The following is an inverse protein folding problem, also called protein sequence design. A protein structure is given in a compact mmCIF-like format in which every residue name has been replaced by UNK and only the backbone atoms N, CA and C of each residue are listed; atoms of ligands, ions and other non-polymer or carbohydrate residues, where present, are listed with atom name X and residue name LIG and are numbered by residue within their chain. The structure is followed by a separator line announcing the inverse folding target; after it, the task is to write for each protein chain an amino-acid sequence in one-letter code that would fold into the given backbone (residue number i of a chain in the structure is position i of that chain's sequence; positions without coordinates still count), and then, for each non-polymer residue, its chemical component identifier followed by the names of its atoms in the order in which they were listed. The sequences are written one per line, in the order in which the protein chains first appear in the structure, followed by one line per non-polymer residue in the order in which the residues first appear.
data_IF_968369682701
#
_entry.id   IF_968369682701
#
_cell.length_a   1.000
_cell.length_b   1.000
_cell.length_c   1.000
_cell.angle_alpha   90.00
_cell.angle_beta   90.00
_cell.angle_gamma   90.00
#
_symmetry.space_group_name_H-M   'P 1'
#
loop_
_entity.id
_entity.type
_entity.pdbx_description
1 polymer ?
#
# COMPACT_ATOMS: atom_id res chain seq x y z
N UNK A 1 -5.88 4.57 9.62
CA UNK A 1 -5.59 5.55 11.06
C UNK A 1 -4.39 5.01 12.25
N UNK A 2 -3.13 5.53 11.57
CA UNK A 2 -2.55 4.93 13.00
C UNK A 2 -2.37 6.19 14.08
N UNK A 3 -2.79 5.10 15.06
CA UNK A 3 -2.55 5.99 16.15
C UNK A 3 -0.86 5.29 16.89
N UNK A 4 -0.11 6.11 16.64
CA UNK A 4 1.42 5.52 17.08
C UNK A 4 0.77 5.27 18.62
N UNK A 5 1.22 4.12 19.54
CA UNK A 5 0.90 3.96 20.58
C UNK A 5 1.35 4.93 21.38
N UNK A 6 0.68 6.09 22.29
CA UNK A 6 0.74 6.31 23.75
C UNK A 6 1.19 7.48 23.44
N UNK A 7 2.62 7.69 22.65
CA UNK A 7 3.13 9.08 22.79
C UNK A 7 3.00 9.62 21.55
N UNK A 8 2.50 11.20 21.81
CA UNK A 8 2.59 11.90 20.88
C UNK A 8 3.96 12.19 19.76
N UNK A 9 3.82 12.59 18.07
CA UNK A 9 5.52 13.01 17.37
C UNK A 9 6.36 14.08 18.54
N UNK A 10 5.80 14.22 19.78
CA UNK A 10 6.28 15.57 20.63
C UNK A 10 7.08 14.72 21.90
N UNK A 11 7.15 13.39 21.90
CA UNK A 11 7.78 12.27 22.98
C UNK A 11 9.51 12.53 22.18
N UNK A 12 9.38 12.54 21.00
CA UNK A 12 10.96 12.38 20.13
C UNK A 12 11.43 13.16 20.23
N UNK A 13 11.08 14.44 21.57
CA UNK A 13 12.14 15.43 21.76
C UNK A 13 13.05 15.15 22.51
N UNK A 14 13.35 14.52 23.27
CA UNK A 14 14.27 14.52 24.70
C UNK A 14 15.49 14.21 23.95
N UNK A 15 16.79 14.32 24.85
CA UNK A 15 18.54 14.10 24.25
C UNK A 15 18.52 13.17 23.56
N UNK A 16 17.81 11.75 23.77
CA UNK A 16 17.97 10.69 22.79
C UNK A 16 17.44 10.78 21.27
N UNK A 17 16.18 11.42 21.37
CA UNK A 17 15.68 12.09 20.11
C UNK A 17 15.99 13.09 19.23
N UNK A 18 16.98 13.51 19.61
CA UNK A 18 18.09 14.29 18.58
C UNK A 18 18.37 13.49 17.31
N UNK A 19 19.41 11.92 17.94
CA UNK A 19 19.46 11.22 16.73
C UNK A 19 18.72 10.83 16.34
N UNK A 20 17.57 10.28 16.44
CA UNK A 20 16.22 9.72 15.72
C UNK A 20 15.62 10.42 15.11
N UNK A 21 15.34 11.87 15.30
CA UNK A 21 15.26 12.82 14.71
C UNK A 21 14.78 12.92 12.99
N UNK A 22 16.00 13.15 12.62
CA UNK A 22 16.08 12.98 10.92
C UNK A 22 16.02 11.64 10.38
N UNK A 23 16.35 10.90 10.97
CA UNK A 23 15.80 9.35 10.46
C UNK A 23 14.40 9.00 10.39
N UNK A 24 13.86 9.83 10.93
CA UNK A 24 11.88 9.47 11.15
C UNK A 24 11.69 10.82 10.27
N UNK A 25 11.86 11.56 10.51
CA UNK A 25 11.63 12.15 8.99
C UNK A 25 11.71 12.32 7.57
N UNK A 26 13.25 11.25 7.16
CA UNK A 26 13.53 10.50 6.49
C UNK A 26 12.36 9.56 5.81
N UNK A 27 11.83 8.49 7.33
CA UNK A 27 11.04 7.70 6.84
C UNK A 27 9.43 7.36 6.60
N UNK A 28 8.96 9.21 6.98
CA UNK A 28 8.30 9.30 6.69
C UNK A 28 8.20 10.07 5.48
N UNK A 29 8.90 10.29 5.00
CA UNK A 29 9.09 10.69 3.74
C UNK A 29 9.01 9.85 2.20
N UNK A 30 10.13 8.91 2.47
CA UNK A 30 9.78 7.29 1.33
C UNK A 30 8.24 6.93 2.11
N UNK A 31 7.76 6.53 3.16
CA UNK A 31 7.17 5.94 3.18
C UNK A 31 5.44 7.15 2.12
N UNK A 32 5.71 8.30 1.63
CA UNK A 32 4.94 8.99 1.54
C UNK A 32 3.75 9.79 2.68
N UNK A 33 4.08 9.47 3.67
CA UNK A 33 3.47 10.96 4.67
C UNK A 33 4.26 12.02 4.88
N UNK A 34 3.99 13.33 3.85
CA UNK A 34 4.96 14.58 4.20
C UNK A 34 4.41 15.05 4.86
N UNK A 35 2.36 15.20 5.66
CA UNK A 35 1.82 15.84 6.05
C UNK A 35 2.32 15.52 8.05
N UNK A 36 2.79 14.06 8.48
CA UNK A 36 3.55 13.76 9.71
C UNK A 36 5.12 14.24 9.22
N UNK A 37 5.62 14.29 8.17
CA UNK A 37 6.68 14.51 8.22
C UNK A 37 7.11 16.33 8.74
N UNK A 38 5.59 16.82 7.84
CA UNK A 38 5.80 18.35 7.70
C UNK A 38 5.71 18.73 9.65
N UNK A 39 5.02 18.20 10.18
CA UNK A 39 4.49 17.77 11.71
C UNK A 39 5.46 17.84 12.44
N UNK A 40 6.81 16.74 12.20
CA UNK A 40 7.74 16.55 13.03
C UNK A 40 8.69 17.70 12.74
N UNK A 41 8.83 17.83 11.89
CA UNK A 41 10.01 18.98 10.97
C UNK A 41 9.62 20.63 12.14
N UNK A 42 8.35 20.66 12.27
CA UNK A 42 7.74 21.90 13.00
C UNK A 42 8.71 21.88 14.48
N UNK A 43 8.52 21.11 14.68
CA UNK A 43 9.04 20.73 16.23
C UNK A 43 10.94 20.61 16.69
N UNK A 44 11.52 20.88 15.47
CA UNK A 44 12.94 21.00 15.59
C UNK A 44 13.25 22.53 16.16
N UNK A 45 13.98 22.30 16.58
CA UNK A 45 14.20 23.95 17.07
C UNK A 45 15.26 25.21 16.26
N UNK A 46 15.52 24.41 15.13
CA UNK A 46 15.44 25.95 14.10
C UNK A 46 14.20 26.93 14.04
N UNK A 47 12.94 26.24 14.15
CA UNK A 47 11.52 27.27 14.23
C UNK A 47 11.37 27.90 15.55
N UNK A 48 12.13 27.78 15.98
CA UNK A 48 11.67 28.28 17.27
C UNK A 48 12.42 29.66 17.28
N UNK A 49 14.20 29.90 16.50
CA UNK A 49 15.04 31.14 16.34
C UNK A 49 14.37 31.57 15.62
N UNK A 50 14.06 32.79 15.49
CA UNK A 50 14.06 34.09 14.65
C UNK A 50 14.70 34.62 13.41
N UNK A 51 15.55 34.24 13.53
CA UNK A 51 16.71 34.49 12.25
C UNK A 51 16.48 33.44 11.59
N UNK A 52 16.29 32.24 11.65
CA UNK A 52 16.15 31.23 11.30
C UNK A 52 14.31 30.50 10.70
N UNK A 53 13.82 31.03 11.53
CA UNK A 53 11.98 30.47 11.43
C UNK A 53 11.58 31.78 10.54
N UNK A 54 12.15 32.10 10.34
CA UNK A 54 11.45 33.41 9.05
C UNK A 54 10.71 32.42 7.83
N UNK A 55 9.72 33.42 7.47
CA UNK A 55 8.79 32.65 6.02
C UNK A 55 9.74 32.23 5.04
N UNK A 56 10.90 32.65 4.97
CA UNK A 56 11.94 33.11 4.02
C UNK A 56 12.91 32.32 4.01
N UNK A 57 13.06 31.30 5.15
CA UNK A 57 14.14 30.50 5.32
C UNK A 57 13.85 29.13 4.64
N UNK A 58 14.71 28.16 4.77
CA UNK A 58 14.76 26.94 4.00
C UNK A 58 13.86 25.72 4.71
N UNK A 59 13.67 25.59 6.09
CA UNK A 59 13.20 24.42 7.32
C UNK A 59 11.22 25.23 7.27
N UNK A 60 11.24 26.33 6.98
CA UNK A 60 9.66 26.45 6.58
C UNK A 60 9.37 26.72 5.36
N UNK A 61 9.81 26.97 4.23
CA UNK A 61 9.36 26.62 2.93
C UNK A 61 9.72 25.10 2.84
N UNK A 62 10.00 24.41 2.70
CA UNK A 62 10.08 22.53 2.83
C UNK A 62 8.59 22.22 3.48
N UNK A 63 8.31 22.75 4.46
CA UNK A 63 7.14 22.37 5.70
C UNK A 63 6.20 22.97 4.34
N UNK A 64 6.17 23.81 3.88
CA UNK A 64 5.17 24.71 3.15
C UNK A 64 4.98 23.60 1.76
N UNK A 65 6.25 23.22 1.27
CA UNK A 65 6.38 22.22 -0.01
C UNK A 65 5.89 21.03 0.29
N UNK A 66 5.86 20.22 1.70
CA UNK A 66 5.82 19.06 1.96
C UNK A 66 3.83 19.05 2.15
N UNK A 67 3.26 19.87 2.64
CA UNK A 67 2.45 20.31 2.77
C UNK A 67 1.59 20.76 1.19
N UNK A 68 1.99 21.61 0.93
CA UNK A 68 1.15 21.31 -0.97
C UNK A 68 1.74 19.78 -1.76
N UNK A 69 2.45 18.84 -1.54
CA UNK A 69 2.47 17.64 -1.90
C UNK A 69 1.17 16.81 -1.54
N UNK A 70 0.86 16.81 -0.45
CA UNK A 70 -0.51 16.78 0.14
C UNK A 70 -2.13 16.77 -0.86
N UNK A 71 -1.28 17.67 -1.51
CA UNK A 71 -2.54 18.39 -1.63
C UNK A 71 -3.02 17.99 -3.66
N UNK A 72 -1.62 17.31 -4.05
CA UNK A 72 -1.73 16.79 -5.37
C UNK A 72 -3.05 14.92 -5.20
N UNK A 73 -3.81 15.36 -6.05
CA UNK A 73 -4.90 13.98 -6.11
C UNK A 73 -4.13 12.60 -6.18
N UNK A 74 -4.34 11.47 -5.93
CA UNK A 74 -3.73 10.18 -6.18
C UNK A 74 -4.01 10.09 -7.39
N UNK A 75 -3.26 9.56 -8.63
CA UNK A 75 -3.17 9.47 -9.81
C UNK A 75 -4.48 9.39 -10.47
N UNK A 76 -5.75 9.24 -9.92
CA UNK A 76 -6.85 8.42 -10.36
C UNK A 76 -7.97 9.53 -11.07
N UNK A 77 -6.91 10.83 -11.58
CA UNK A 77 -7.64 11.57 -12.71
C UNK A 77 -8.29 11.65 -14.09
N UNK A 78 -9.03 11.19 -15.29
CA UNK A 78 -9.43 11.62 -16.09
C UNK A 78 -8.30 12.19 -17.18
N UNK A 79 -7.51 11.95 -17.80
CA UNK A 79 -6.13 12.06 -18.78
C UNK A 79 -5.95 13.22 -19.28
N UNK A 80 -7.07 14.10 -19.30
CA UNK A 80 -7.27 15.54 -19.56
C UNK A 80 -6.33 16.47 -18.51
N UNK A 81 -6.71 15.61 -17.28
CA UNK A 81 -6.99 16.49 -15.75
C UNK A 81 -5.06 16.00 -15.57
N UNK A 82 -4.89 14.87 -16.03
CA UNK A 82 -3.31 14.87 -15.85
C UNK A 82 -1.97 15.19 -16.27
N UNK A 83 -2.38 15.97 -17.51
CA UNK A 83 -1.48 16.86 -18.06
C UNK A 83 -1.54 18.41 -17.09
N UNK A 84 -2.20 18.37 -16.80
CA UNK A 84 -2.49 20.38 -15.29
C UNK A 84 -2.00 19.53 -14.02
N UNK A 85 -1.87 18.49 -13.37
CA UNK A 85 -1.59 17.95 -12.82
C UNK A 85 -0.20 17.36 -12.80
N UNK A 86 0.60 16.89 -14.01
CA UNK A 86 2.25 17.13 -14.13
C UNK A 86 2.82 18.16 -14.37
N UNK A 87 2.17 18.70 -14.94
CA UNK A 87 2.67 20.36 -15.00
C UNK A 87 2.42 21.24 -13.81
N UNK A 88 1.42 21.08 -12.34
CA UNK A 88 1.55 21.70 -11.27
C UNK A 88 2.98 21.06 -10.62
N UNK A 89 3.26 19.70 -11.09
CA UNK A 89 3.81 19.07 -9.94
C UNK A 89 5.24 19.27 -10.69
N UNK A 90 5.44 19.47 -11.76
CA UNK A 90 7.03 19.94 -12.81
C UNK A 90 6.96 21.47 -11.41
N UNK A 91 6.30 22.10 -11.40
CA UNK A 91 6.17 23.60 -10.88
C UNK A 91 6.60 23.25 -9.59
N UNK A 92 5.87 21.99 -8.86
CA UNK A 92 6.48 21.70 -7.24
C UNK A 92 7.86 21.82 -7.05
N UNK A 93 8.42 20.73 -7.79
CA UNK A 93 10.10 19.86 -8.12
C UNK A 93 10.45 21.45 -8.58
N UNK A 94 10.36 22.19 -9.34
CA UNK A 94 11.38 23.23 -9.70
C UNK A 94 11.32 24.04 -8.11
N UNK A 95 10.19 24.39 -7.60
CA UNK A 95 10.54 24.95 -6.02
C UNK A 95 11.40 24.00 -5.04
N UNK A 96 11.14 23.04 -4.93
CA UNK A 96 12.45 22.75 -4.15
C UNK A 96 13.54 22.27 -4.97
N UNK A 97 13.77 22.07 -6.37
CA UNK A 97 15.41 22.09 -6.70
C UNK A 97 15.64 23.82 -6.30
N UNK A 98 14.95 24.76 -7.05
CA UNK A 98 15.18 26.15 -6.29
C UNK A 98 15.63 26.40 -5.07
N UNK A 99 14.99 25.46 -3.83
CA UNK A 99 15.52 26.00 -2.56
C UNK A 99 16.15 24.93 -2.31
N UNK A 100 16.97 24.43 -2.99
CA UNK A 100 17.99 23.50 -2.59
C UNK A 100 19.31 23.96 -2.97
N UNK A 101 19.06 24.34 -3.88
CA UNK A 101 20.22 25.76 -4.92
C UNK A 101 20.59 26.98 -3.88
N UNK A 102 19.40 27.14 -3.56
CA UNK A 102 19.55 28.86 -2.76
C UNK A 102 20.60 28.76 -1.65
N UNK A 103 21.50 29.62 -1.96
CA UNK A 103 22.99 29.72 -1.10
C UNK A 103 22.59 30.11 0.62
N UNK A 104 21.46 30.25 0.52
CA UNK A 104 20.92 30.26 1.98
C UNK A 104 21.19 28.91 2.69
N UNK A 105 21.33 27.69 2.26
CA UNK A 105 21.04 26.65 2.78
C UNK A 105 22.94 26.79 3.49
N UNK A 106 23.73 27.04 2.12
CA UNK A 106 25.36 27.24 2.96
C UNK A 106 25.25 28.27 3.79
N UNK A 107 24.50 29.06 3.76
CA UNK A 107 24.95 30.51 4.89
C UNK A 107 24.21 30.51 5.95
N UNK A 108 23.31 29.53 6.66
CA UNK A 108 21.98 29.64 7.81
C UNK A 108 23.22 29.29 8.87
N UNK A 109 22.89 29.28 10.21
CA UNK A 109 23.30 29.22 11.48
C UNK A 109 23.46 27.36 11.91
N UNK A 110 22.89 26.42 10.84
CA UNK A 110 22.22 25.26 11.02
C UNK A 110 23.87 24.86 11.86
N UNK A 111 23.64 23.81 12.63
CA UNK A 111 24.66 22.76 12.96
C UNK A 111 24.83 22.21 10.92
N UNK A 112 26.42 21.49 11.33
CA UNK A 112 26.67 21.46 10.07
C UNK A 112 25.96 19.91 9.98
N UNK A 113 25.74 18.93 11.14
CA UNK A 113 25.05 17.80 10.50
C UNK A 113 23.06 18.33 10.43
N UNK A 114 22.74 19.16 10.71
CA UNK A 114 21.62 19.41 10.40
C UNK A 114 21.30 20.17 8.74
N UNK A 115 22.59 21.08 8.21
CA UNK A 115 22.49 21.41 6.73
C UNK A 115 22.76 20.18 6.18
N UNK A 116 23.62 18.98 6.03
CA UNK A 116 23.72 17.53 5.42
C UNK A 116 22.15 17.06 5.56
N UNK A 117 21.61 16.57 7.25
CA UNK A 117 20.46 16.15 6.80
C UNK A 117 19.21 16.75 5.79
N UNK A 118 19.31 18.44 6.09
CA UNK A 118 18.44 19.24 5.25
C UNK A 118 18.93 18.97 3.69
N UNK A 119 19.61 18.71 3.06
CA UNK A 119 19.86 18.61 2.13
C UNK A 119 20.03 17.27 1.18
N UNK A 120 19.77 16.20 2.13
CA UNK A 120 19.10 14.52 2.63
C UNK A 120 18.18 15.08 1.65
N UNK A 121 17.22 15.35 2.88
CA UNK A 121 15.73 15.58 3.01
C UNK A 121 14.91 16.22 1.53
N UNK A 122 16.11 17.17 1.32
CA UNK A 122 15.56 17.93 -0.03
C UNK A 122 15.80 17.15 -1.50
N UNK A 123 17.20 16.52 -1.30
CA UNK A 123 17.14 15.13 -2.85
C UNK A 123 16.39 14.45 -2.59
N UNK A 124 15.49 13.94 -1.36
CA UNK A 124 14.67 12.93 -1.49
C UNK A 124 13.09 13.44 -1.62
N UNK A 125 12.91 14.48 -1.44
CA UNK A 125 11.92 15.33 -2.40
C UNK A 125 11.94 15.81 -3.19
N UNK A 126 13.08 16.10 -3.70
CA UNK A 126 13.46 16.32 -5.74
C UNK A 126 13.61 14.63 -6.34
N UNK A 127 13.37 13.94 -5.54
CA UNK A 127 12.98 12.23 -6.11
C UNK A 127 14.35 12.34 -6.56
N UNK A 128 15.50 12.47 -6.49
CA UNK A 128 17.35 11.98 -6.22
C UNK A 128 16.66 10.53 -6.04
N UNK A 129 17.52 9.73 -7.34
CA UNK A 129 17.17 8.35 -7.15
C UNK A 129 18.41 7.73 -6.37
N UNK A 130 19.60 7.98 -6.47
CA UNK A 130 20.44 7.50 -5.39
C UNK A 130 20.46 7.53 -3.69
N UNK A 131 19.67 8.46 -3.50
CA UNK A 131 19.37 9.23 -2.13
C UNK A 131 18.09 8.40 -1.84
N UNK A 132 17.32 8.10 -2.46
CA UNK A 132 16.26 7.26 -2.30
C UNK A 132 16.24 5.89 -2.21
N UNK A 133 17.38 5.26 -2.92
CA UNK A 133 18.06 3.81 -2.95
C UNK A 133 18.81 3.58 -1.66
N UNK A 134 19.87 5.08 -1.07
CA UNK A 134 20.30 4.65 -0.37
C UNK A 134 19.43 4.81 1.05
N UNK A 135 18.71 5.20 1.29
CA UNK A 135 17.91 5.83 2.25
C UNK A 135 17.09 4.20 2.71
N UNK A 136 16.27 3.49 1.67
CA UNK A 136 15.97 2.43 1.26
C UNK A 136 16.75 0.86 2.21
N UNK A 137 17.93 1.43 1.55
CA UNK A 137 18.70 0.20 2.22
C UNK A 137 19.23 0.89 3.47
N UNK A 138 18.73 1.46 4.13
CA UNK A 138 18.60 1.53 5.48
C UNK A 138 19.64 2.56 6.37
N UNK A 139 20.42 2.98 4.99
CA UNK A 139 21.44 4.27 5.55
C UNK A 139 20.88 5.69 5.79
N UNK A 140 21.20 6.80 6.45
CA UNK A 140 20.89 7.82 7.36
C UNK A 140 19.91 7.38 8.61
N UNK A 141 20.37 6.28 9.38
CA UNK A 141 20.17 5.67 10.76
C UNK A 141 18.71 5.07 10.46
N UNK A 142 18.03 4.79 9.28
CA UNK A 142 16.87 4.33 8.82
C UNK A 142 16.92 2.69 9.26
N UNK A 143 17.47 1.67 9.83
CA UNK A 143 17.83 0.69 10.34
C UNK A 143 17.68 0.80 11.45
N UNK A 144 18.69 1.66 12.35
CA UNK A 144 18.34 1.49 13.94
C UNK A 144 16.90 2.11 14.36
N UNK A 145 16.24 3.60 13.49
CA UNK A 145 14.87 3.71 13.92
C UNK A 145 13.97 2.77 13.43
N UNK A 146 14.08 1.81 12.55
CA UNK A 146 13.11 0.79 11.89
C UNK A 146 13.62 -0.47 13.80
N UNK A 147 14.66 -0.80 13.98
CA UNK A 147 14.89 -1.53 14.72
C UNK A 147 14.17 -1.10 16.59
N UNK A 148 14.07 0.38 16.21
CA UNK A 148 13.71 0.86 17.58
C UNK A 148 12.14 0.61 17.73
N UNK A 149 11.65 1.22 16.49
CA UNK A 149 10.27 1.16 16.25
C UNK A 149 9.85 -0.49 16.22
N UNK A 150 10.43 -1.52 15.78
CA UNK A 150 10.19 -2.86 15.95
C UNK A 150 9.90 -2.87 17.24
N UNK A 151 10.83 -2.84 18.38
CA UNK A 151 10.78 -3.33 19.95
C UNK A 151 10.02 -2.37 20.23
N UNK A 152 9.09 -1.24 19.72
CA UNK A 152 7.65 -0.46 20.09
C UNK A 152 6.79 -1.01 19.76
N UNK A 153 6.91 -2.03 18.63
CA UNK A 153 5.57 -2.12 18.02
C UNK A 153 5.04 -4.00 18.44
N UNK A 154 5.86 -4.27 19.21
CA UNK A 154 6.18 -5.78 19.87
C UNK A 154 4.90 -6.44 20.26
N UNK A 155 3.69 -5.44 20.06
CA UNK A 155 2.26 -5.93 20.80
C UNK A 155 1.13 -5.72 19.26
N UNK A 156 1.89 -5.28 18.16
CA UNK A 156 1.24 -5.53 17.54
C UNK A 156 1.86 -5.98 15.61
N UNK A 157 1.67 -7.18 15.56
CA UNK A 157 2.16 -7.89 14.04
C UNK A 157 1.48 -6.73 12.72
N UNK A 158 2.69 -6.15 12.67
CA UNK A 158 2.61 -4.94 11.62
C UNK A 158 3.37 -5.12 10.60
N UNK A 159 2.98 -5.67 9.64
CA UNK A 159 3.43 -6.27 8.40
C UNK A 159 4.55 -4.71 8.15
N UNK A 160 5.87 -5.19 8.06
CA UNK A 160 7.17 -4.28 7.93
C UNK A 160 6.61 -4.17 5.85
N UNK A 161 6.09 -2.90 5.14
CA UNK A 161 6.47 -2.84 3.24
C UNK A 161 7.84 -2.94 3.59
N UNK A 162 7.70 -4.03 2.48
CA UNK A 162 9.44 -4.78 1.85
C UNK A 162 9.67 -3.16 1.09
N UNK A 163 11.44 -3.54 0.99
CA UNK A 163 11.98 -2.53 0.49
C UNK A 163 11.85 -1.81 -0.96
N UNK A 164 11.37 -2.98 -1.52
CA UNK A 164 11.10 -2.88 -3.22
C UNK A 164 9.92 -1.84 -2.94
N UNK A 165 8.58 -1.86 -2.52
CA UNK A 165 7.37 -0.99 -2.22
C UNK A 165 7.34 0.19 -1.73
N UNK A 166 8.41 0.31 -1.12
CA UNK A 166 9.17 1.78 -0.31
C UNK A 166 9.65 2.75 -1.27
N UNK A 167 10.76 1.82 -2.14
CA UNK A 167 11.36 2.28 -2.94
C UNK A 167 10.29 2.97 -3.85
N UNK A 168 9.39 1.98 -4.39
CA UNK A 168 8.78 2.12 -5.56
C UNK A 168 7.23 3.50 -5.33
N UNK A 169 7.05 3.48 -4.03
CA UNK A 169 5.89 4.36 -3.84
C UNK A 169 6.78 5.46 -3.96
N UNK A 170 7.94 6.43 -3.11
CA UNK A 170 9.11 7.11 -2.90
C UNK A 170 9.71 7.44 -4.75
N UNK A 171 9.76 6.80 -5.68
CA UNK A 171 9.76 6.46 -6.78
C UNK A 171 8.50 7.41 -7.94
N UNK A 172 7.65 6.97 -6.89
CA UNK A 172 6.34 7.09 -7.72
C UNK A 172 5.52 8.60 -7.08
N UNK A 173 6.04 8.79 -5.97
CA UNK A 173 5.59 10.82 -5.04
C UNK A 173 6.54 11.41 -5.85
N UNK A 174 7.91 10.81 -5.57
CA UNK A 174 8.25 12.23 -6.06
C UNK A 174 9.19 12.59 -7.27
N UNK A 175 9.54 11.39 -8.15
CA UNK A 175 10.35 11.54 -9.17
C UNK A 175 9.16 10.86 -10.81
N UNK A 176 8.26 10.53 -10.35
CA UNK A 176 7.75 10.16 -11.36
C UNK A 176 5.80 10.43 -11.41
N UNK A 177 5.38 11.27 -10.65
CA UNK A 177 3.59 11.57 -10.16
C UNK A 177 2.86 10.95 -12.25
N UNK A 178 1.98 10.34 -11.71
CA UNK A 178 0.93 10.10 -13.37
C UNK A 178 2.20 8.93 -14.05
N UNK A 179 3.17 8.45 -13.55
CA UNK A 179 3.74 7.26 -14.40
C UNK A 179 2.88 6.24 -15.80
N UNK A 180 3.10 6.11 -16.41
CA UNK A 180 2.20 5.21 -16.97
C UNK A 180 2.25 3.86 -16.78
N UNK A 181 1.59 2.79 -17.23
CA UNK A 181 1.43 1.58 -16.89
C UNK A 181 2.96 1.15 -17.35
N UNK A 182 3.57 1.11 -18.62
CA UNK A 182 4.78 0.89 -18.50
C UNK A 182 6.05 1.16 -18.00
N UNK A 183 6.03 2.38 -17.65
CA UNK A 183 7.17 3.23 -16.64
C UNK A 183 6.81 2.28 -15.20
N UNK A 184 5.72 2.41 -14.67
CA UNK A 184 5.42 1.54 -13.59
C UNK A 184 6.16 0.10 -13.63
N UNK A 185 6.50 -0.49 -14.58
CA UNK A 185 6.91 -2.14 -14.80
C UNK A 185 7.92 -2.01 -15.21
N UNK A 186 8.04 -0.98 -15.84
CA UNK A 186 9.62 -0.89 -15.82
C UNK A 186 10.84 -0.30 -14.65
N UNK A 187 10.20 0.41 -13.96
CA UNK A 187 10.23 0.71 -12.36
C UNK A 187 10.27 -0.43 -11.16
N UNK A 188 9.18 -0.73 -10.98
CA UNK A 188 9.03 -2.46 -10.21
C UNK A 188 10.19 -2.96 -10.75
N UNK A 189 10.67 -3.64 -11.81
CA UNK A 189 11.19 -4.36 -12.24
C UNK A 189 12.77 -4.05 -11.74
N UNK A 190 13.08 -2.65 -11.84
CA UNK A 190 14.19 -2.03 -10.89
C UNK A 190 14.38 -2.24 -9.65
N UNK A 191 13.17 -2.35 -9.24
CA UNK A 191 13.71 -2.13 -7.61
C UNK A 191 13.48 -3.48 -7.37
N UNK A 192 12.84 -4.29 -7.75
CA UNK A 192 13.22 -5.64 -7.71
C UNK A 192 14.56 -6.14 -7.55
N UNK A 193 14.82 -5.85 -8.46
CA UNK A 193 16.51 -6.26 -9.07
C UNK A 193 17.15 -5.88 -8.29
N UNK A 194 17.06 -4.34 -7.63
CA UNK A 194 17.81 -3.63 -6.50
C UNK A 194 17.49 -4.30 -5.17
N UNK A 195 16.12 -4.73 -4.78
CA UNK A 195 15.59 -5.58 -3.56
C UNK A 195 15.42 -6.54 -3.76
N UNK A 196 15.72 -7.75 -4.37
CA UNK A 196 15.27 -9.12 -4.50
C UNK A 196 14.53 -9.41 -3.18
N UNK A 197 13.55 -9.96 -3.64
CA UNK A 197 12.66 -10.69 -2.15
C UNK A 197 13.45 -11.32 -1.36
N UNK A 198 13.72 -10.89 -0.05
CA UNK A 198 14.61 -11.06 0.88
C UNK A 198 14.44 -12.88 1.20
N UNK A 199 15.22 -13.40 1.40
CA UNK A 199 15.36 -14.41 2.14
C UNK A 199 15.93 -14.11 3.15
N UNK A 200 14.79 -13.62 3.79
CA UNK A 200 15.53 -12.99 4.73
C UNK A 200 15.54 -14.21 6.51
N UNK A 201 16.95 -15.09 6.81
CA UNK A 201 16.74 -15.71 7.74
C UNK A 201 17.51 -14.88 8.25
N UNK A 202 17.06 -13.71 8.94
CA UNK A 202 17.40 -12.91 9.97
C UNK A 202 15.61 -12.95 10.35
N UNK A 203 15.23 -13.24 11.29
CA UNK A 203 14.47 -13.11 11.77
C UNK A 203 12.66 -13.34 11.57
N UNK A 204 11.85 -14.38 11.56
CA UNK A 204 10.73 -14.80 12.00
C UNK A 204 9.65 -14.44 11.33
N UNK A 205 9.48 -13.99 10.41
CA UNK A 205 9.10 -13.86 8.81
C UNK A 205 8.47 -14.99 8.50
N UNK A 206 7.47 -15.87 8.96
CA UNK A 206 7.27 -17.11 8.39
C UNK A 206 7.22 -17.29 7.10
N UNK A 207 7.61 -18.29 6.30
CA UNK A 207 6.92 -18.34 5.18
C UNK A 207 6.14 -18.11 4.18
N UNK A 208 4.67 -17.86 4.70
CA UNK A 208 3.53 -16.97 4.42
C UNK A 208 3.56 -15.12 4.13
N UNK A 209 4.45 -14.79 4.61
CA UNK A 209 4.72 -13.99 4.75
C UNK A 209 5.60 -13.13 3.69
N UNK A 210 6.73 -13.70 3.38
CA UNK A 210 7.09 -13.67 2.06
C UNK A 210 6.74 -13.98 0.86
N UNK A 211 5.65 -15.08 1.08
CA UNK A 211 4.91 -15.59 -0.15
C UNK A 211 3.78 -14.52 -0.44
N UNK A 212 3.35 -13.34 0.38
CA UNK A 212 2.21 -12.47 0.39
C UNK A 212 3.25 -11.25 -0.72
N UNK A 213 4.35 -11.13 -0.24
CA UNK A 213 4.91 -10.00 -1.22
C UNK A 213 5.42 -10.80 -2.55
N UNK A 214 5.86 -11.90 -2.67
CA UNK A 214 6.47 -12.38 -3.66
C UNK A 214 5.02 -12.17 -4.44
N UNK A 215 3.64 -12.64 -4.40
CA UNK A 215 2.59 -12.64 -5.16
C UNK A 215 2.77 -11.01 -5.65
N UNK A 216 2.89 -10.19 -4.53
CA UNK A 216 2.47 -8.29 -5.29
C UNK A 216 3.40 -8.30 -6.61
N UNK A 217 5.17 -8.57 -5.81
CA UNK A 217 5.50 -8.39 -6.45
C UNK A 217 5.09 -9.45 -8.33
N UNK A 218 4.78 -10.36 -8.20
CA UNK A 218 4.89 -10.92 -9.75
C UNK A 218 3.87 -10.28 -10.11
N UNK A 219 2.47 -9.94 -9.58
CA UNK A 219 1.03 -9.42 -9.79
C UNK A 219 1.51 -8.46 -10.87
N UNK A 220 2.46 -7.35 -10.34
CA UNK A 220 2.84 -6.03 -10.82
C UNK A 220 4.26 -6.32 -11.75
N UNK A 221 5.08 -6.53 -11.98
CA UNK A 221 6.09 -7.00 -12.49
C UNK A 221 6.04 -7.54 -13.70
N UNK A 222 4.92 -8.41 -14.26
CA UNK A 222 4.63 -9.16 -15.54
C UNK A 222 3.99 -8.16 -16.25
N UNK A 223 3.48 -7.61 -16.51
CA UNK A 223 2.93 -6.25 -17.20
C UNK A 223 2.36 -6.88 -18.59
N UNK A 224 2.62 -7.69 -19.18
CA UNK A 224 2.80 -8.10 -20.51
C UNK A 224 1.18 -9.03 -20.05
N UNK A 225 1.40 -9.85 -18.96
CA UNK A 225 0.09 -10.55 -18.87
C UNK A 225 -0.87 -10.17 -17.57
N UNK A 226 -1.08 -9.22 -17.54
CA UNK A 226 -1.88 -9.02 -16.32
C UNK A 226 -2.77 -9.80 -15.42
N UNK A 227 -3.60 -10.29 -16.66
CA UNK A 227 -4.30 -11.22 -16.35
C UNK A 227 -4.37 -12.83 -15.78
N UNK A 228 -2.74 -13.23 -16.66
CA UNK A 228 -2.27 -14.67 -16.21
C UNK A 228 -1.36 -14.21 -14.46
N UNK A 229 -1.23 -12.93 -14.57
CA UNK A 229 -0.05 -12.80 -13.19
C UNK A 229 -1.65 -12.42 -11.70
N UNK A 230 -2.66 -12.22 -12.39
CA UNK A 230 -3.97 -11.61 -11.49
C UNK A 230 -4.57 -13.40 -11.16
N UNK A 231 -4.63 -13.94 -12.28
CA UNK A 231 -4.91 -15.50 -12.22
C UNK A 231 -3.80 -16.27 -10.80
N UNK A 232 -2.51 -16.03 -11.19
CA UNK A 232 -1.85 -16.92 -10.11
C UNK A 232 -1.85 -16.38 -8.82
N UNK A 233 -1.93 -15.19 -8.58
CA UNK A 233 -2.25 -14.41 -7.56
C UNK A 233 -3.82 -14.65 -6.35
N UNK A 234 -4.64 -14.73 -6.90
CA UNK A 234 -5.71 -15.40 -6.88
C UNK A 234 -5.12 -16.98 -6.19
N UNK A 235 -5.02 -17.64 -7.20
CA UNK A 235 -4.22 -19.18 -6.74
C UNK A 235 -3.51 -19.15 -5.57
N UNK A 236 -2.57 -18.23 -5.82
CA UNK A 236 -1.46 -18.12 -4.10
C UNK A 236 -2.28 -18.17 -2.87
N UNK A 237 -3.44 -16.77 -3.29
CA UNK A 237 -4.05 -16.17 -2.34
C UNK A 237 -5.44 -17.64 -1.65
N UNK A 238 -5.58 -18.10 -3.15
CA UNK A 238 -6.43 -19.28 -2.31
C UNK A 238 -5.68 -20.62 -1.52
N UNK A 239 -4.37 -20.55 -2.06
CA UNK A 239 -3.66 -21.56 -1.41
C UNK A 239 -3.05 -21.44 -0.19
N UNK A 240 -2.82 -19.67 0.15
CA UNK A 240 -2.20 -19.57 1.55
C UNK A 240 -2.71 -19.74 2.64
N UNK A 241 -4.24 -20.02 2.61
CA UNK A 241 -5.04 -20.35 4.06
C UNK A 241 -6.51 -20.76 3.66
N UNK A 242 -6.77 -22.17 3.99
CA UNK A 242 -7.79 -22.87 4.18
C UNK A 242 -9.14 -22.02 5.00
N UNK A 243 -9.35 -20.88 4.94
CA UNK A 243 -10.04 -20.35 5.66
C UNK A 243 -11.51 -19.43 4.86
N UNK A 244 -12.12 -19.40 5.53
CA UNK A 244 -13.37 -19.00 4.99
C UNK A 244 -13.24 -17.24 4.22
N UNK A 245 -12.14 -16.27 5.48
CA UNK A 245 -11.75 -15.18 5.18
C UNK A 245 -10.94 -14.90 3.42
N UNK A 246 -10.23 -15.97 3.13
CA UNK A 246 -9.35 -16.34 2.43
C UNK A 246 -9.75 -16.82 0.95
N UNK A 247 -10.88 -17.51 1.03
CA UNK A 247 -11.95 -18.19 -0.29
C UNK A 247 -13.06 -17.11 -0.58
N UNK A 248 -13.49 -16.05 0.69
CA UNK A 248 -13.85 -15.11 0.29
C UNK A 248 -13.21 -13.96 -0.05
N UNK A 249 -12.22 -13.33 -0.31
CA UNK A 249 -11.24 -12.82 -0.81
C UNK A 249 -10.44 -13.17 -2.25
N UNK A 250 -10.42 -14.31 -2.55
CA UNK A 250 -10.16 -14.95 -3.35
C UNK A 250 -11.25 -15.00 -4.90
N UNK A 251 -12.21 -15.36 -4.23
CA UNK A 251 -13.67 -15.19 -4.33
C UNK A 251 -14.16 -13.82 -5.17
N UNK A 252 -14.00 -12.92 -4.50
CA UNK A 252 -14.74 -11.61 -4.74
C UNK A 252 -13.42 -10.86 -5.24
N UNK A 253 -12.28 -10.73 -5.23
CA UNK A 253 -11.60 -10.24 -6.22
C UNK A 253 -11.50 -10.71 -7.53
N UNK A 254 -11.39 -12.40 -8.09
CA UNK A 254 -11.49 -12.63 -9.05
C UNK A 254 -13.01 -11.93 -9.64
N UNK A 255 -14.00 -12.22 -8.83
CA UNK A 255 -15.18 -12.05 -9.54
C UNK A 255 -15.28 -10.19 -10.19
N UNK A 256 -14.42 -9.08 -8.96
CA UNK A 256 -14.29 -7.81 -9.77
C UNK A 256 -13.13 -8.12 -10.67
N UNK A 257 -11.62 -8.69 -10.90
CA UNK A 257 -11.07 -8.48 -11.80
C UNK A 257 -11.53 -9.08 -13.19
N UNK A 258 -12.56 -9.69 -12.84
CA UNK A 258 -13.33 -10.19 -14.75
C UNK A 258 -14.52 -9.53 -15.15
N UNK A 259 -14.84 -8.30 -14.08
CA UNK A 259 -15.75 -7.57 -14.36
C UNK A 259 -14.74 -6.49 -14.91
N UNK A 260 -13.77 -5.78 -14.05
CA UNK A 260 -12.81 -4.90 -14.90
C UNK A 260 -11.74 -5.82 -16.40
N UNK A 261 -12.41 -6.77 -16.56
CA UNK A 261 -11.37 -7.36 -17.82
C UNK A 261 -10.40 -7.70 -17.84
N UNK A 262 -10.09 -7.74 -16.32
CA UNK A 262 -8.56 -8.22 -16.11
C UNK A 262 -8.09 -9.74 -15.82
N UNK A 263 -9.35 -10.61 -16.19
CA UNK A 263 -9.35 -11.88 -16.20
C UNK A 263 -9.54 -12.67 -17.63
N UNK A 264 -8.88 -13.29 -18.33
CA UNK A 264 -9.56 -14.20 -19.08
C UNK A 264 -10.65 -15.06 -18.87
N UNK A 265 -12.14 -14.87 -19.97
CA UNK A 265 -13.01 -15.79 -19.67
C UNK A 265 -12.40 -17.04 -20.23
N UNK A 266 -11.48 -17.71 -19.91
CA UNK A 266 -11.09 -18.91 -19.85
C UNK A 266 -11.39 -19.86 -19.22
N UNK A 267 -11.68 -21.49 -19.73
CA UNK A 267 -11.82 -22.39 -18.61
C UNK A 267 -10.45 -22.86 -17.89
N UNK A 268 -10.68 -23.28 -16.78
CA UNK A 268 -9.13 -23.56 -16.03
C UNK A 268 -9.24 -24.90 -17.00
N UNK A 269 -7.64 -25.48 -16.95
CA UNK A 269 -7.85 -26.52 -17.39
C UNK A 269 -7.61 -27.96 -17.05
N UNK A 270 -8.99 -28.62 -16.98
CA UNK A 270 -9.24 -29.55 -16.77
C UNK A 270 -11.05 -29.40 -15.81
N UNK A 271 -11.60 -27.90 -15.65
CA UNK A 271 -12.55 -27.86 -15.44
C UNK A 271 -14.00 -27.00 -16.67
N UNK A 272 -15.01 -27.50 -16.42
CA UNK A 272 -15.84 -27.13 -17.43
C UNK A 272 -16.28 -26.01 -16.96
N UNK A 273 -15.82 -25.34 -16.22
CA UNK A 273 -16.10 -23.74 -15.62
C UNK A 273 -15.14 -22.75 -15.21
N UNK A 274 -15.17 -21.57 -15.52
CA UNK A 274 -14.40 -19.97 -15.26
C UNK A 274 -14.01 -20.15 -13.89
N UNK A 275 -12.60 -19.89 -13.61
CA UNK A 275 -11.99 -19.84 -11.94
C UNK A 275 -12.78 -18.70 -11.46
N UNK A 276 -13.58 -17.87 -12.05
CA UNK A 276 -14.31 -16.80 -11.15
C UNK A 276 -15.48 -17.99 -10.74
N UNK A 277 -16.21 -18.66 -11.74
CA UNK A 277 -17.62 -19.30 -11.14
C UNK A 277 -17.18 -20.34 -10.11
N UNK A 278 -16.10 -21.34 -9.98
CA UNK A 278 -15.20 -22.23 -9.32
C UNK A 278 -15.23 -21.79 -7.83
N UNK A 279 -15.01 -20.56 -7.47
CA UNK A 279 -14.23 -19.72 -6.08
C UNK A 279 -15.71 -19.55 -5.78
N UNK A 280 -16.37 -18.44 -6.79
CA UNK A 280 -18.02 -18.27 -6.35
C UNK A 280 -18.82 -19.28 -5.41
N UNK A 281 -18.73 -20.18 -6.14
CA UNK A 281 -19.42 -21.50 -5.93
C UNK A 281 -18.54 -22.43 -4.47
N UNK A 282 -17.72 -22.49 -4.69
CA UNK A 282 -17.16 -22.70 -3.22
C UNK A 282 -17.41 -21.62 -2.18
N UNK A 283 -17.22 -20.39 -2.24
CA UNK A 283 -17.74 -19.56 -1.40
C UNK A 283 -19.59 -19.81 -0.69
N UNK A 284 -19.84 -19.74 -1.99
CA UNK A 284 -21.17 -20.34 -1.58
C UNK A 284 -21.77 -21.51 -0.98
N UNK A 285 -21.25 -21.96 -1.37
CA UNK A 285 -20.89 -23.57 -0.44
C UNK A 285 -20.24 -23.72 1.15
N UNK A 286 -19.69 -22.65 1.26
CA UNK A 286 -19.09 -22.56 2.96
C UNK A 286 -19.82 -21.69 3.42
N UNK A 287 -20.47 -20.70 2.76
CA UNK A 287 -21.57 -19.56 3.79
C UNK A 287 -22.68 -20.26 3.80
N UNK A 288 -23.41 -20.87 3.17
CA UNK A 288 -24.57 -21.67 3.10
C UNK A 288 -24.55 -22.61 4.90
N UNK A 289 -23.16 -23.18 5.05
CA UNK A 289 -23.52 -23.66 6.29
C UNK A 289 -23.53 -22.42 7.81
N UNK A 290 -22.85 -21.21 7.25
CA UNK A 290 -23.03 -20.62 8.90
C UNK A 290 -24.91 -20.02 8.76
N UNK A 291 -24.99 -19.84 10.48
CA UNK A 291 -25.96 -19.07 10.63
C UNK A 291 -26.68 -18.11 9.39
N UNK A 292 -27.61 -17.69 9.25
CA UNK A 292 -28.00 -16.72 8.09
C UNK A 292 -27.73 -16.53 7.13
N UNK A 293 -26.50 -17.61 6.45
CA UNK A 293 -25.12 -17.43 5.34
C UNK A 293 -26.30 -17.66 4.25
N UNK A 294 -26.95 -18.46 4.55
CA UNK A 294 -28.02 -19.18 3.14
C UNK A 294 -28.74 -18.16 2.12
N UNK A 295 -28.69 -17.22 2.56
CA UNK A 295 -29.29 -15.64 1.45
C UNK A 295 -28.21 -15.42 0.92
N UNK A 296 -26.63 -15.44 1.51
CA UNK A 296 -25.54 -15.03 0.86
C UNK A 296 -25.21 -15.70 -0.27
N UNK A 297 -25.00 -17.06 0.04
CA UNK A 297 -24.96 -18.55 -0.46
C UNK A 297 -26.07 -18.52 -1.54
N UNK A 298 -27.35 -18.17 -1.87
CA UNK A 298 -28.27 -18.23 -2.91
C UNK A 298 -27.98 -16.91 -3.94
N UNK A 299 -27.74 -16.00 -3.36
CA UNK A 299 -26.85 -14.61 -4.54
C UNK A 299 -25.52 -15.06 -4.90
N UNK A 300 -25.16 -15.67 -4.58
CA UNK A 300 -24.06 -16.08 -4.94
C UNK A 300 -24.19 -17.38 -6.25
N UNK A 301 -25.00 -18.23 -5.75
CA UNK A 301 -25.42 -19.48 -6.31
C UNK A 301 -25.54 -18.48 -8.41
N UNK A 302 -26.64 -17.43 -7.74
CA UNK A 302 -27.63 -16.73 -8.99
C UNK A 302 -26.92 -16.28 -9.17
N UNK A 303 -25.41 -15.77 -9.10
CA UNK A 303 -24.55 -14.95 -9.59
C UNK A 303 -23.68 -15.78 -11.08
N UNK A 304 -23.83 -17.12 -10.72
CA UNK A 304 -23.15 -17.73 -11.54
C UNK A 304 -23.72 -18.40 -12.30
N UNK A 305 -23.23 -18.56 -13.98
CA UNK A 305 -24.11 -18.44 -14.94
C UNK A 305 -24.66 -19.98 -15.25
N UNK A 306 -23.60 -20.70 -15.26
CA UNK A 306 -23.42 -22.49 -15.67
C UNK A 306 -23.85 -23.14 -14.32
N UNK A 307 -23.22 -23.28 -13.43
CA UNK A 307 -23.10 -24.00 -12.46
C UNK A 307 -24.62 -23.89 -11.02
N UNK A 308 -24.52 -22.27 -10.90
CA UNK A 308 -25.30 -21.95 -10.04
C UNK A 308 -26.68 -22.45 -10.07
N UNK A 309 -27.24 -22.87 -10.90
CA UNK A 309 -28.72 -23.35 -10.48
C UNK A 309 -28.41 -24.42 -9.83
N UNK A 310 -27.71 -25.80 -9.99
CA UNK A 310 -27.19 -26.51 -9.59
C UNK A 310 -27.20 -26.35 -7.83
N UNK A 311 -26.10 -25.47 -7.27
CA UNK A 311 -26.35 -25.31 -6.12
C UNK A 311 -27.18 -24.74 -5.40
N UNK A 312 -28.51 -23.76 -6.51
CA UNK A 312 -29.37 -23.37 -5.72
C UNK A 312 -30.49 -24.05 -5.16
N UNK A 313 -30.96 -24.79 -6.36
CA UNK A 313 -31.50 -25.84 -5.69
C UNK A 313 -31.55 -27.12 -4.42
N UNK A 314 -30.06 -27.53 -5.09
CA UNK A 314 -29.49 -28.25 -3.73
C UNK A 314 -29.89 -27.13 -2.37
N UNK A 315 -29.54 -25.81 -2.40
CA UNK A 315 -29.60 -24.97 -1.10
C UNK A 315 -30.77 -25.08 -0.41
N UNK A 316 -32.39 -24.59 -1.51
CA UNK A 316 -33.42 -24.56 -1.76
C UNK A 316 -34.04 -25.72 -0.47
N UNK A 317 -33.32 -26.93 -1.11
CA UNK A 317 -34.29 -27.81 -1.02
C UNK A 317 -33.33 -28.67 1.19
N UNK A 318 -32.62 -27.96 1.32
CA UNK A 318 -32.16 -27.82 2.95
C UNK A 318 -32.47 -26.48 3.33
N UNK A 319 -32.88 -25.26 2.82
CA UNK A 319 -32.92 -23.97 3.86
C UNK A 319 -34.03 -24.69 5.11
N UNK A 320 -35.26 -25.15 4.85
CA UNK A 320 -36.34 -25.27 5.66
C UNK A 320 -35.98 -26.09 6.57
N UNK A 321 -34.88 -27.32 6.65
CA UNK A 321 -34.71 -28.53 7.55
C UNK A 321 -33.40 -27.99 8.27
N UNK A 322 -32.61 -26.58 8.20
CA UNK A 322 -31.30 -26.40 8.53
C UNK A 322 -31.20 -25.40 9.75
N UNK A 323 -32.19 -24.78 9.78
CA UNK A 323 -33.02 -23.45 10.92
C UNK A 323 -33.58 -24.50 11.93
N UNK A 324 -32.84 -23.73 13.08
CA UNK A 324 -33.54 -24.17 14.63
C UNK A 324 -34.32 -22.79 15.06
N UNK A 325 -34.55 -21.95 13.64
CA UNK A 325 -35.93 -21.12 13.92
C UNK A 325 -36.48 -21.02 12.31
N UNK A 326 -36.55 -21.48 11.70
CA UNK A 326 -37.73 -21.57 10.76
C UNK A 326 -38.43 -21.00 10.81
N UNK A 327 -38.37 -19.12 10.47
CA UNK A 327 -39.57 -18.24 10.86
C UNK A 327 -40.53 -18.27 8.96
N UNK A 328 -41.41 -17.92 9.35
CA UNK A 328 -42.53 -17.75 8.15
C UNK A 328 -41.76 -17.05 6.98
N UNK A 329 -41.31 -15.78 7.73
CA UNK A 329 -39.99 -15.14 6.44
C UNK A 329 -39.34 -15.69 5.36
N UNK A 330 -38.48 -16.50 6.27
CA UNK A 330 -37.46 -18.01 5.74
C UNK A 330 -37.91 -18.74 4.98
N UNK A 331 -39.12 -19.06 4.59
CA UNK A 331 -39.91 -20.05 4.15
C UNK A 331 -40.08 -19.00 2.47
N UNK A 332 -41.08 -17.91 3.51
CA UNK A 332 -41.34 -16.90 1.92
C UNK A 332 -39.91 -16.41 1.01
N UNK A 333 -39.11 -16.18 1.77
CA UNK A 333 -37.53 -15.97 0.74
C UNK A 333 -37.18 -17.13 -0.38
N UNK A 334 -37.16 -18.18 0.39
CA UNK A 334 -37.13 -19.41 -0.02
C UNK A 334 -37.66 -20.05 -0.96
N UNK A 335 -38.88 -19.69 -0.90
CA UNK A 335 -40.36 -20.05 -2.17
C UNK A 335 -39.79 -18.56 -3.36
N UNK A 336 -39.37 -17.56 -2.91
CA UNK A 336 -38.92 -16.26 -4.26
C UNK A 336 -38.06 -16.85 -4.60
N UNK A 337 -37.38 -17.58 -4.46
CA UNK A 337 -35.63 -18.06 -4.86
C UNK A 337 -35.85 -19.09 -6.22
#
# INVERSE_FOLDING_TARGET
RLQLGGGGPEDYCTDKGQATFWPLVFFLVIRGDPIRAASVLRTHSAFEDPAQGGTEAPLPQLVRLLVELSKFPPIAEPADRLVYQRARFERWREKVTSLRHRKNVSGTRFKEADRENLDVLLRLVEGDQDVLQRAVRGEFGLNELQDHLDEMCVTHQRLRPPRWALLLSAQLLYALPGAQRFELAARLKDCGDLFPPEQDHRGGTTDQEVSKFRILQDIVCRSDALATNVATAIKLIYELSSGLGTIACAALLTDLCTLAGGIPREALDGHDCLMRELLLLELAEQVQGLSGGWRLAAKLFQHCPQHGRQGLAMLVSRVPAALPTTTERTVLDALRL
#
